data_IF_627935170835
#
_entry.id   IF_627935170835
#
_cell.length_a   1.000
_cell.length_b   1.000
_cell.length_c   1.000
_cell.angle_alpha   90.00
_cell.angle_beta   90.00
_cell.angle_gamma   90.00
#
_symmetry.space_group_name_H-M   'P 1'
#
loop_
_entity.id
_entity.type
_entity.pdbx_description
1 polymer ?
#
# COMPACT_ATOMS: atom_id res chain seq x y z
N UNK A 1 -11.32 -3.78 -15.38
CA UNK A 1 -11.02 -2.35 -14.84
C UNK A 1 -9.59 -3.26 -14.09
N UNK A 2 -8.25 -2.64 -14.61
CA UNK A 2 -6.95 -2.56 -13.89
C UNK A 2 -7.06 -2.85 -12.40
N UNK A 3 -6.02 -3.17 -11.67
CA UNK A 3 -5.71 -3.44 -10.16
C UNK A 3 -5.59 -2.47 -10.10
N UNK A 4 -4.87 -1.43 -10.33
CA UNK A 4 -4.18 0.22 -10.12
C UNK A 4 -5.76 0.96 -10.30
N UNK A 5 -6.02 0.99 -11.13
CA UNK A 5 -7.59 1.67 -11.19
C UNK A 5 -8.43 1.68 -9.93
N UNK A 6 -9.01 -0.11 -9.81
CA UNK A 6 -9.59 -0.73 -8.22
C UNK A 6 -9.07 -0.35 -7.24
N UNK A 7 -7.79 0.09 -7.37
CA UNK A 7 -6.89 0.87 -5.85
C UNK A 7 -7.46 1.90 -5.49
N UNK A 8 -7.26 2.71 -6.92
CA UNK A 8 -7.08 4.57 -6.94
C UNK A 8 -8.56 4.83 -6.65
N UNK A 9 -9.65 3.72 -7.09
CA UNK A 9 -11.12 4.16 -7.02
C UNK A 9 -11.92 3.88 -5.45
N UNK A 10 -10.74 2.87 -4.51
CA UNK A 10 -10.75 2.70 -3.15
C UNK A 10 -11.14 3.67 -2.01
N UNK A 11 -11.88 4.46 -2.04
CA UNK A 11 -12.08 5.48 -0.67
C UNK A 11 -10.78 4.87 0.28
N UNK A 12 -10.90 3.69 1.13
CA UNK A 12 -10.68 3.08 1.91
C UNK A 12 -10.07 1.88 1.87
N UNK A 13 -8.41 1.98 2.34
CA UNK A 13 -7.93 0.43 2.32
C UNK A 13 -7.32 0.43 3.18
N UNK A 14 -7.46 -1.18 4.31
CA UNK A 14 -7.56 -1.18 5.36
C UNK A 14 -5.97 -1.97 5.71
N UNK A 15 -5.49 -1.56 6.39
CA UNK A 15 -4.15 -2.16 6.94
C UNK A 15 -4.60 -3.10 7.98
N UNK A 16 -4.31 -4.06 7.69
CA UNK A 16 -4.41 -4.98 8.30
C UNK A 16 -3.63 -5.95 9.31
N UNK A 17 -2.87 -6.02 10.33
CA UNK A 17 -2.37 -6.87 11.12
C UNK A 17 -2.75 -8.14 11.42
N UNK A 18 -2.50 -9.38 10.99
CA UNK A 18 -2.89 -10.46 11.45
C UNK A 18 -1.23 -11.24 12.44
N UNK A 19 -2.16 -11.82 13.34
CA UNK A 19 -1.10 -12.74 14.29
C UNK A 19 -1.16 -14.00 13.60
N UNK A 20 -2.15 -14.76 13.14
CA UNK A 20 -2.52 -16.37 12.50
C UNK A 20 -2.86 -16.19 11.21
N UNK A 21 -2.68 -16.44 10.78
CA UNK A 21 -3.32 -17.04 9.34
C UNK A 21 -4.56 -17.20 9.01
N UNK A 22 -4.65 -18.08 10.40
CA UNK A 22 -6.49 -18.47 9.99
C UNK A 22 -7.82 -17.50 10.03
N UNK A 23 -7.41 -16.05 10.73
CA UNK A 23 -7.88 -15.23 11.02
C UNK A 23 -8.11 -14.54 9.59
N UNK A 24 -7.29 -14.54 8.11
CA UNK A 24 -7.33 -13.94 7.13
C UNK A 24 -8.71 -13.93 6.51
N UNK A 25 -9.15 -15.32 5.99
CA UNK A 25 -10.33 -15.00 5.02
C UNK A 25 -11.18 -14.70 6.21
N UNK A 26 -11.64 -15.15 7.18
CA UNK A 26 -12.94 -14.28 7.91
C UNK A 26 -12.40 -12.90 7.58
N UNK A 27 -11.41 -12.02 8.28
CA UNK A 27 -11.17 -10.82 8.08
C UNK A 27 -11.79 -10.41 6.65
N UNK A 28 -11.57 -10.81 5.48
CA UNK A 28 -11.59 -10.49 4.02
C UNK A 28 -12.84 -10.56 3.79
N UNK A 29 -13.56 -11.61 4.26
CA UNK A 29 -15.18 -11.49 4.37
C UNK A 29 -16.26 -10.79 4.89
N UNK A 30 -15.35 -10.63 6.05
CA UNK A 30 -16.24 -9.57 6.96
C UNK A 30 -16.25 -7.88 6.38
N UNK A 31 -14.84 -7.72 5.83
CA UNK A 31 -14.47 -6.39 4.91
C UNK A 31 -15.22 -6.39 3.57
N UNK A 32 -15.75 -7.51 3.06
CA UNK A 32 -16.46 -7.68 1.28
C UNK A 32 -17.96 -7.44 1.84
N UNK A 33 -18.15 -7.97 3.04
CA UNK A 33 -19.75 -8.20 3.45
C UNK A 33 -20.31 -6.38 3.65
N UNK A 34 -19.22 -5.85 4.69
CA UNK A 34 -18.64 -3.98 4.52
C UNK A 34 -18.76 -2.84 3.32
N UNK A 35 -18.75 -4.08 2.06
CA UNK A 35 -18.62 -3.32 0.59
C UNK A 35 -16.97 -2.23 0.63
N UNK A 36 -16.22 -3.47 1.41
CA UNK A 36 -14.82 -3.06 1.01
C UNK A 36 -13.96 -4.33 0.46
N UNK A 37 -13.23 -4.10 -0.95
CA UNK A 37 -12.65 -4.81 -1.74
C UNK A 37 -11.38 -5.39 -1.71
N UNK A 38 -10.88 -4.63 -1.07
CA UNK A 38 -8.92 -3.86 -1.20
C UNK A 38 -8.98 -4.52 -0.17
N UNK A 39 -7.50 -4.70 0.51
CA UNK A 39 -7.24 -4.75 1.89
C UNK A 39 -5.66 -5.13 1.53
N UNK A 40 -4.99 -4.41 2.83
CA UNK A 40 -3.00 -4.78 2.68
C UNK A 40 -3.17 -5.43 3.93
N UNK A 41 -2.14 -6.43 3.78
CA UNK A 41 -1.97 -7.41 5.22
C UNK A 41 -0.32 -7.02 5.02
N UNK A 42 0.12 -6.56 6.50
CA UNK A 42 1.28 -6.15 7.19
C UNK A 42 2.25 -7.25 7.14
N UNK A 43 3.65 -7.53 6.58
CA UNK A 43 4.80 -8.03 7.17
C UNK A 43 5.34 -7.73 8.23
N UNK A 44 4.44 -7.15 9.09
CA UNK A 44 4.96 -6.77 10.83
C UNK A 44 4.92 -8.65 11.37
N UNK A 45 4.37 -9.01 11.37
CA UNK A 45 4.11 -10.45 12.14
C UNK A 45 4.05 -11.91 10.54
N UNK A 46 4.80 -12.76 11.65
CA UNK A 46 5.24 -14.11 10.52
C UNK A 46 4.04 -14.69 9.51
N UNK A 47 2.94 -14.46 9.66
CA UNK A 47 1.90 -14.70 9.64
C UNK A 47 1.37 -14.48 7.94
N UNK A 48 2.00 -13.17 7.68
CA UNK A 48 1.95 -12.57 6.32
C UNK A 48 1.59 -12.70 5.39
N UNK A 49 2.49 -13.77 5.16
CA UNK A 49 2.74 -14.41 3.55
C UNK A 49 1.76 -15.71 3.34
N UNK A 50 1.38 -16.11 4.56
CA UNK A 50 0.34 -17.07 4.71
C UNK A 50 -1.22 -16.60 4.71
N UNK A 51 -1.04 -15.64 5.42
CA UNK A 51 -2.48 -14.91 5.36
C UNK A 51 -2.68 -14.20 3.49
N UNK A 52 -1.67 -13.68 3.01
CA UNK A 52 -1.66 -13.24 1.92
C UNK A 52 -2.57 -14.26 0.92
N UNK A 53 -1.72 -15.55 1.20
CA UNK A 53 -1.65 -17.03 0.13
C UNK A 53 -3.79 -16.95 0.62
N UNK A 54 -3.68 -17.56 2.13
CA UNK A 54 -5.22 -17.72 2.06
C UNK A 54 -6.22 -17.02 1.74
N UNK A 55 -5.96 -15.73 1.57
CA UNK A 55 -7.15 -14.38 0.78
C UNK A 55 -6.95 -14.42 -0.26
N UNK A 56 -6.03 -14.72 -1.07
CA UNK A 56 -5.88 -14.49 -2.80
C UNK A 56 -6.18 -16.09 -3.20
N UNK A 57 -5.95 -17.33 -2.66
CA UNK A 57 -6.90 -18.32 -3.12
C UNK A 57 -8.66 -18.61 -2.55
N UNK A 58 -8.90 -17.88 -1.80
CA UNK A 58 -9.91 -18.26 -0.90
C UNK A 58 -10.92 -16.72 -1.57
N UNK A 59 -10.65 -16.17 -1.47
CA UNK A 59 -11.38 -14.42 -1.39
C UNK A 59 -11.25 -13.94 -2.71
N UNK A 60 -11.86 -14.14 -4.42
CA UNK A 60 -11.44 -14.03 -5.44
C UNK A 60 -11.99 -12.53 -5.98
N UNK A 61 -13.27 -12.02 -5.06
CA UNK A 61 -13.74 -10.80 -4.98
C UNK A 61 -12.73 -9.82 -4.28
N UNK A 62 -11.21 -10.20 -3.60
CA UNK A 62 -10.75 -9.22 -2.78
C UNK A 62 -9.35 -9.01 -3.24
N UNK A 63 -8.77 -7.83 -3.26
CA UNK A 63 -7.75 -7.10 -4.07
C UNK A 63 -6.93 -7.27 -3.06
N UNK A 64 -5.68 -8.35 -2.40
CA UNK A 64 -4.98 -8.23 -1.55
C UNK A 64 -4.01 -7.84 -1.84
N UNK A 65 -3.01 -6.91 -0.95
CA UNK A 65 -1.85 -6.39 -1.37
C UNK A 65 -0.71 -6.80 -0.10
N UNK A 66 0.48 -6.37 0.42
CA UNK A 66 1.42 -6.25 1.52
C UNK A 66 1.83 -5.23 1.31
N UNK A 67 1.59 -4.79 3.18
CA UNK A 67 2.09 -3.65 3.55
C UNK A 67 3.58 -3.95 4.61
N UNK A 68 4.42 -2.79 4.76
CA UNK A 68 5.40 -2.90 5.54
C UNK A 68 6.52 -3.98 4.96
N UNK A 69 6.68 -3.94 3.69
CA UNK A 69 7.65 -4.54 2.62
C UNK A 69 8.49 -3.72 2.94
N UNK A 70 9.82 -4.22 3.75
CA UNK A 70 10.88 -3.34 3.33
C UNK A 70 12.35 -4.44 3.21
N UNK A 71 12.28 -4.99 1.97
CA UNK A 71 13.37 -5.90 1.49
C UNK A 71 12.69 -6.57 -0.08
N UNK A 72 13.22 -7.05 -0.91
CA UNK A 72 12.98 -6.94 -2.17
C UNK A 72 12.67 -8.58 -1.86
N UNK A 73 13.37 -9.78 -0.84
CA UNK A 73 12.99 -11.00 -0.43
C UNK A 73 11.20 -10.91 -0.17
N UNK A 74 11.35 -9.93 0.87
CA UNK A 74 9.74 -9.84 1.18
C UNK A 74 8.75 -9.70 0.32
N UNK A 75 9.02 -8.78 -0.66
CA UNK A 75 8.53 -8.18 -2.08
C UNK A 75 8.16 -9.40 -2.90
N UNK A 76 8.97 -10.28 -2.94
CA UNK A 76 9.22 -10.87 -3.80
C UNK A 76 8.17 -12.24 -3.20
N UNK A 77 8.20 -12.51 -1.97
CA UNK A 77 7.76 -13.78 -1.25
C UNK A 77 6.05 -13.36 -1.00
N UNK A 78 5.74 -11.92 -0.98
CA UNK A 78 4.13 -11.18 -1.26
C UNK A 78 3.49 -11.87 -2.73
N UNK A 79 4.17 -11.57 -3.47
CA UNK A 79 4.10 -11.52 -4.75
C UNK A 79 3.74 -13.05 -5.43
N UNK A 80 4.44 -14.33 -4.69
CA UNK A 80 4.39 -15.68 -4.90
C UNK A 80 2.89 -15.85 -3.88
N UNK A 81 2.83 -15.23 -2.77
CA UNK A 81 1.62 -15.65 -2.09
C UNK A 81 0.31 -15.22 -3.23
N UNK A 82 0.24 -14.42 -3.64
CA UNK A 82 -0.67 -13.58 -4.52
C UNK A 82 -1.32 -12.18 -4.49
N UNK A 83 0.10 -11.41 -3.31
CA UNK A 83 -0.47 -9.63 -3.25
C UNK A 83 -0.18 -9.48 -4.61
N UNK A 84 -1.59 -8.64 -5.21
CA UNK A 84 -1.22 -7.75 -6.33
C UNK A 84 -1.01 -6.70 -5.98
N UNK A 85 -0.34 -6.04 -5.29
CA UNK A 85 0.29 -4.60 -5.25
C UNK A 85 1.35 -4.57 -3.72
N UNK A 86 1.62 -3.55 -3.46
CA UNK A 86 3.05 -3.21 -2.59
C UNK A 86 2.72 -2.45 -2.10
N UNK A 87 2.76 -2.24 -0.93
CA UNK A 87 3.35 -0.68 -0.41
C UNK A 87 4.41 -0.52 0.79
N UNK A 88 5.41 0.14 0.58
CA UNK A 88 6.47 0.10 1.64
C UNK A 88 6.50 0.96 2.75
N UNK A 89 7.31 1.18 3.87
CA UNK A 89 7.21 2.86 4.16
C UNK A 89 8.25 3.41 4.44
N UNK A 90 8.98 3.25 3.81
CA UNK A 90 10.25 4.42 2.83
C UNK A 90 10.51 3.77 1.29
N UNK A 91 11.28 4.81 0.93
CA UNK A 91 11.22 4.08 -0.87
C UNK A 91 12.75 3.27 -0.91
N UNK A 92 12.56 2.40 -1.33
CA UNK A 92 13.71 1.47 -1.34
C UNK A 92 13.85 0.84 -3.42
N UNK A 93 15.03 1.51 -3.61
CA UNK A 93 15.26 1.61 -5.49
C UNK A 93 14.87 0.07 -6.00
N UNK A 94 15.31 -0.77 -5.27
CA UNK A 94 15.40 -2.45 -5.37
C UNK A 94 14.51 -2.82 -5.37
N UNK A 95 13.21 -2.64 -4.65
CA UNK A 95 12.24 -3.07 -4.50
C UNK A 95 10.70 -2.32 -5.60
N UNK A 96 11.36 -1.30 -5.75
CA UNK A 96 10.49 -0.78 -6.59
C UNK A 96 10.82 -0.20 -8.24
N UNK A 97 11.82 -0.67 -8.10
CA UNK A 97 12.37 -1.39 -9.70
C UNK A 97 11.52 -2.55 -9.87
N UNK A 98 12.29 -3.25 -9.46
CA UNK A 98 11.83 -4.97 -9.60
C UNK A 98 10.02 -4.92 -9.72
N UNK A 99 9.04 -4.16 -8.56
CA UNK A 99 7.87 -4.07 -8.74
C UNK A 99 7.53 -3.86 -10.30
N UNK A 100 8.02 -2.61 -10.88
CA UNK A 100 8.16 -1.90 -12.05
C UNK A 100 7.97 -2.84 -13.36
N UNK A 101 9.31 -3.36 -13.31
CA UNK A 101 10.01 -4.38 -14.26
C UNK A 101 9.06 -5.46 -14.38
N UNK A 102 8.32 -5.85 -13.27
CA UNK A 102 6.96 -7.22 -13.31
C UNK A 102 5.87 -6.68 -13.09
N UNK A 103 5.59 -5.30 -13.29
CA UNK A 103 4.14 -5.42 -13.29
C UNK A 103 3.40 -5.33 -12.18
N UNK A 104 4.09 -5.10 -11.18
CA UNK A 104 3.42 -4.85 -10.10
C UNK A 104 3.26 -4.00 -9.41
N UNK A 105 2.04 -3.13 -9.00
CA UNK A 105 1.89 -2.23 -7.96
C UNK A 105 2.62 -2.02 -6.88
N UNK A 106 3.01 -0.94 -6.77
CA UNK A 106 4.01 -0.71 -5.74
C UNK A 106 3.57 1.28 -5.41
N UNK A 107 3.34 1.25 -4.12
CA UNK A 107 3.53 2.35 -3.60
C UNK A 107 4.71 2.59 -2.10
N UNK A 108 5.73 3.29 -2.63
CA UNK A 108 6.47 3.61 -1.71
C UNK A 108 5.88 4.76 -0.81
N UNK A 109 6.95 4.82 0.44
CA UNK A 109 7.21 5.92 1.20
C UNK A 109 7.59 7.09 0.98
N UNK A 110 7.20 8.23 0.23
CA UNK A 110 7.85 9.35 0.65
C UNK A 110 7.64 10.69 0.81
N UNK A 111 8.65 11.15 2.14
CA UNK A 111 8.00 12.26 2.94
C UNK A 111 9.17 13.93 1.95
N UNK A 112 10.21 13.07 1.24
CA UNK A 112 11.38 14.45 1.09
C UNK A 112 10.94 14.48 -0.40
N UNK A 113 11.41 16.06 -0.78
CA UNK A 113 11.70 15.98 -2.31
C UNK A 113 12.68 15.02 -3.36
N UNK A 114 13.44 14.75 -2.58
CA UNK A 114 14.73 14.00 -2.95
C UNK A 114 13.87 12.49 -3.11
N UNK A 115 13.13 11.73 -2.56
CA UNK A 115 12.38 10.94 -2.53
C UNK A 115 11.53 10.42 -3.38
N UNK A 116 10.80 11.47 -3.77
CA UNK A 116 9.66 11.63 -4.56
C UNK A 116 10.19 12.00 -5.95
N UNK A 117 11.49 12.54 -6.62
CA UNK A 117 11.97 12.56 -6.99
C UNK A 117 12.71 11.01 -7.68
N UNK A 118 12.99 10.39 -7.12
CA UNK A 118 13.58 9.20 -7.28
C UNK A 118 12.26 7.94 -7.49
N UNK A 119 11.28 8.36 -7.03
CA UNK A 119 10.17 7.79 -7.51
C UNK A 119 9.63 8.01 -8.83
N UNK A 120 9.56 9.51 -8.99
CA UNK A 120 9.06 9.58 -10.46
C UNK A 120 9.82 9.10 -11.42
N UNK A 121 11.45 9.33 -11.14
CA UNK A 121 12.42 8.86 -12.21
C UNK A 121 12.19 6.76 -12.44
N UNK A 122 11.42 6.68 -11.84
CA UNK A 122 10.99 4.84 -12.06
C UNK A 122 9.76 4.72 -12.42
N UNK A 123 9.47 5.81 -13.07
CA UNK A 123 8.05 5.83 -13.38
C UNK A 123 6.80 5.85 -12.74
N UNK A 124 6.77 6.12 -11.63
CA UNK A 124 5.65 6.01 -10.35
C UNK A 124 4.72 7.24 -10.17
N UNK A 125 3.29 7.45 -10.27
CA UNK A 125 3.30 8.85 -10.05
C UNK A 125 2.33 8.85 -8.59
N UNK A 126 2.49 7.58 -7.73
CA UNK A 126 1.83 7.38 -6.76
C UNK A 126 2.57 7.51 -5.61
N UNK A 127 2.37 7.77 -4.55
CA UNK A 127 3.24 7.58 -3.38
C UNK A 127 2.55 7.65 -1.93
N UNK A 128 3.45 6.60 -0.80
CA UNK A 128 2.39 6.89 0.28
C UNK A 128 3.04 8.14 0.87
N UNK A 129 2.39 9.05 1.50
CA UNK A 129 2.94 10.24 2.42
C UNK A 129 2.79 9.60 3.83
N UNK A 130 4.42 8.85 4.32
CA UNK A 130 4.10 8.50 5.40
C UNK A 130 5.37 8.06 6.48
N UNK A 131 5.36 8.31 7.82
CA UNK A 131 3.97 8.48 8.74
C UNK A 131 3.35 10.44 8.84
N UNK A 132 2.49 10.93 8.02
CA UNK A 132 2.15 11.96 7.53
C UNK A 132 2.10 12.72 8.85
N UNK A 133 1.19 12.66 10.00
CA UNK A 133 1.11 13.70 11.10
C UNK A 133 2.61 14.17 11.48
N UNK A 134 3.61 13.11 11.75
CA UNK A 134 4.89 14.07 12.07
C UNK A 134 5.91 14.79 10.79
N UNK A 135 5.49 14.42 9.81
CA UNK A 135 5.67 15.05 8.74
C UNK A 135 5.32 16.50 8.32
N UNK A 136 4.15 16.69 9.13
CA UNK A 136 3.78 17.75 8.51
C UNK A 136 2.14 17.67 8.09
N UNK A 137 1.57 16.82 8.23
CA UNK A 137 0.62 16.35 7.34
C UNK A 137 -0.18 16.43 6.04
N UNK A 138 -1.71 17.67 6.26
CA UNK A 138 -2.20 18.38 4.70
C UNK A 138 -1.31 19.02 4.33
N UNK A 139 -0.43 20.02 5.33
CA UNK A 139 0.44 20.99 4.73
C UNK A 139 1.56 20.95 4.33
N UNK A 140 2.12 19.82 4.57
CA UNK A 140 3.45 19.45 3.51
C UNK A 140 3.21 19.02 2.60
N UNK A 141 1.85 17.63 2.78
CA UNK A 141 1.05 16.94 1.22
C UNK A 141 1.66 18.41 0.39
N UNK A 142 0.61 19.30 0.55
CA UNK A 142 -0.02 20.58 -0.06
C UNK A 142 1.12 21.59 -0.68
N UNK A 143 2.21 21.74 0.09
CA UNK A 143 3.55 22.18 -0.18
C UNK A 143 4.24 21.36 -1.30
N UNK A 144 4.61 20.03 -1.16
CA UNK A 144 5.12 19.12 -1.88
C UNK A 144 4.39 19.21 -3.38
N UNK A 145 2.71 19.22 -3.27
CA UNK A 145 2.26 19.18 -4.63
C UNK A 145 2.53 20.52 -5.99
N UNK A 146 2.96 21.39 -5.03
CA UNK A 146 3.43 22.51 -5.83
C UNK A 146 4.35 22.08 -6.77
N UNK A 147 5.92 21.50 -6.84
CA UNK A 147 6.69 21.31 -7.32
C UNK A 147 6.23 19.93 -8.34
N UNK A 148 5.88 19.26 -7.71
CA UNK A 148 5.09 17.45 -8.24
C UNK A 148 3.83 17.60 -8.32
N UNK A 149 3.31 18.24 -9.19
CA UNK A 149 1.78 18.55 -9.23
C UNK A 149 1.49 16.68 -10.25
N UNK A 150 2.34 16.21 -10.79
CA UNK A 150 1.85 14.59 -11.42
C UNK A 150 2.00 13.55 -10.62
N UNK A 151 1.78 13.94 -9.15
CA UNK A 151 2.35 13.26 -8.07
C UNK A 151 1.07 12.67 -7.29
N UNK A 152 0.24 11.97 -6.94
CA UNK A 152 -0.48 11.98 -5.94
C UNK A 152 -0.16 11.52 -4.76
N UNK A 153 -0.17 11.77 -3.59
CA UNK A 153 0.25 10.80 -2.37
C UNK A 153 -0.94 10.55 -1.83
N UNK A 154 -1.16 9.02 -0.98
CA UNK A 154 -1.96 8.81 -0.16
C UNK A 154 -1.59 8.70 0.95
N UNK A 155 -2.29 9.07 2.02
CA UNK A 155 -1.96 9.12 3.53
C UNK A 155 -2.63 8.18 4.05
N UNK A 156 -2.18 7.23 5.22
CA UNK A 156 -2.42 6.27 6.01
C UNK A 156 -2.13 7.36 7.06
N UNK A 157 -3.37 8.16 7.28
CA UNK A 157 -3.56 8.66 8.82
C UNK A 157 -4.70 8.22 9.75
N UNK A 158 -4.78 8.23 10.70
CA UNK A 158 -5.94 8.11 12.09
C UNK A 158 -6.30 9.83 11.35
N UNK A 159 -6.74 9.99 10.58
CA UNK A 159 -7.12 11.77 10.53
C UNK A 159 -8.67 11.20 11.51
N UNK A 160 -8.11 12.58 12.66
CA UNK A 160 -9.47 12.76 13.78
C UNK A 160 -9.90 13.85 12.57
N UNK A 161 -11.71 13.29 13.29
CA UNK A 161 -12.85 14.26 12.68
C UNK A 161 -12.46 15.29 11.99
N UNK A 162 -11.65 16.23 12.80
CA UNK A 162 -11.38 17.88 13.03
C UNK A 162 -10.63 18.46 11.92
N UNK A 163 -9.62 17.07 11.49
CA UNK A 163 -8.58 17.27 10.51
C UNK A 163 -9.03 17.48 8.54
N UNK A 164 -10.42 16.90 8.15
CA UNK A 164 -11.07 16.84 7.49
C UNK A 164 -12.28 18.07 7.29
N UNK A 165 -12.16 19.04 7.65
CA UNK A 165 -12.49 20.01 7.35
C UNK A 165 -11.92 21.56 7.00
#
# INVERSE_FOLDING_TARGET
>A
MSKLKRLAASAVVPVVVLDDAKDAVATANALLAGGVDVMEITFRTAAAADSIKAVAESCPDMLVGAGTVITLDQCRKAVECGAKFIVAPGFDEEVVRWCVENGVAVTPGCVTPTEIMAAMKLGLNVVKFFPAGVYGGLSAMKALSGPFGGIKSVSYTHLRAHETS
#
